data_IF_711603511608
#
_entry.id   IF_711603511608
#
_cell.length_a   1.000
_cell.length_b   1.000
_cell.length_c   1.000
_cell.angle_alpha   90.00
_cell.angle_beta   90.00
_cell.angle_gamma   90.00
#
_symmetry.space_group_name_H-M   'P 1'
#
loop_
_entity.id
_entity.type
_entity.pdbx_description
1 polymer ?
#
# COMPACT_ATOMS: atom_id res chain seq x y z
N UNK A 1 30.63 1.69 15.90
CA UNK A 1 29.61 2.69 15.45
C UNK A 1 28.64 2.20 15.31
N UNK A 2 27.80 1.51 16.04
CA UNK A 2 26.50 0.64 15.64
C UNK A 2 25.70 1.98 14.59
N UNK A 3 25.68 1.87 13.18
CA UNK A 3 25.04 2.52 12.44
C UNK A 3 23.81 2.32 12.64
N UNK A 4 22.81 3.14 13.42
CA UNK A 4 21.29 2.99 13.58
C UNK A 4 20.86 2.74 12.30
N UNK A 5 20.45 1.59 11.54
CA UNK A 5 19.73 1.57 10.50
C UNK A 5 18.24 2.16 10.16
N UNK A 6 18.44 3.17 9.23
CA UNK A 6 16.62 3.86 9.07
C UNK A 6 15.87 3.33 9.17
N UNK A 7 14.84 3.84 9.78
CA UNK A 7 13.24 3.45 10.10
C UNK A 7 12.52 2.65 8.82
N UNK A 8 12.94 3.40 7.65
CA UNK A 8 12.34 2.92 6.77
C UNK A 8 13.84 1.76 5.71
N UNK A 9 14.67 1.53 6.38
CA UNK A 9 15.48 0.64 5.42
C UNK A 9 15.37 -1.12 6.01
N UNK A 10 15.60 -1.77 5.02
CA UNK A 10 15.57 -3.35 5.47
C UNK A 10 17.06 -4.08 5.94
N UNK A 11 18.21 -2.57 5.58
CA UNK A 11 19.38 -3.00 6.02
C UNK A 11 20.43 -4.31 5.29
N UNK A 12 21.31 -4.52 5.19
CA UNK A 12 22.28 -5.09 3.93
C UNK A 12 22.31 -7.00 4.71
N UNK A 13 22.24 -7.37 6.16
CA UNK A 13 21.93 -8.69 6.24
C UNK A 13 20.54 -9.20 6.29
N UNK A 14 19.78 -8.08 6.06
CA UNK A 14 18.16 -8.76 5.55
C UNK A 14 18.11 -8.70 4.41
N UNK A 15 18.55 -8.06 3.55
CA UNK A 15 18.08 -7.74 1.95
C UNK A 15 19.61 -8.96 1.21
N UNK A 16 20.54 -9.12 2.17
CA UNK A 16 21.34 -10.36 1.40
C UNK A 16 20.57 -11.69 1.85
N UNK A 17 19.76 -11.60 2.66
CA UNK A 17 19.00 -13.26 3.42
C UNK A 17 18.18 -13.26 2.49
N UNK A 18 16.69 -12.06 1.85
CA UNK A 18 15.99 -12.07 0.93
C UNK A 18 16.81 -12.65 -0.46
N UNK A 19 17.68 -12.17 -0.60
CA UNK A 19 18.79 -12.55 -2.22
C UNK A 19 18.75 -14.00 -2.12
N UNK A 20 19.32 -14.88 -1.02
CA UNK A 20 19.49 -15.70 -0.86
C UNK A 20 18.84 -17.04 -0.86
N UNK A 21 17.04 -16.54 -0.33
CA UNK A 21 16.22 -17.10 0.10
C UNK A 21 15.52 -17.09 -1.88
N UNK A 22 15.67 -16.42 -2.54
CA UNK A 22 15.14 -16.41 -3.86
C UNK A 22 15.49 -17.68 -4.82
N UNK A 23 16.72 -18.04 -4.41
CA UNK A 23 16.98 -19.23 -5.31
C UNK A 23 17.13 -20.61 -4.50
N UNK A 24 16.54 -20.26 -2.61
CA UNK A 24 16.78 -21.64 -2.43
C UNK A 24 15.49 -22.67 -2.35
N UNK A 25 16.25 -23.76 -2.29
CA UNK A 25 14.94 -24.77 -2.69
C UNK A 25 13.93 -24.86 -1.79
N UNK A 26 14.16 -24.03 -0.24
CA UNK A 26 12.31 -23.98 0.57
C UNK A 26 11.94 -21.96 0.25
N UNK A 27 12.88 -22.07 -0.87
CA UNK A 27 12.35 -20.16 -1.06
C UNK A 27 11.22 -19.95 -2.06
N UNK A 28 10.43 -21.05 -2.41
CA UNK A 28 9.75 -21.02 -3.67
C UNK A 28 8.98 -19.92 -3.51
N UNK A 29 8.26 -19.56 -2.56
CA UNK A 29 6.95 -18.95 -1.91
C UNK A 29 7.28 -17.46 -2.39
N UNK A 30 8.34 -17.22 -2.30
CA UNK A 30 9.49 -15.73 -2.21
C UNK A 30 9.78 -15.50 -3.62
N UNK A 31 10.37 -16.67 -4.78
CA UNK A 31 10.43 -16.60 -6.13
C UNK A 31 8.97 -16.28 -6.70
N UNK A 32 8.26 -17.21 -5.65
CA UNK A 32 6.61 -16.60 -6.59
C UNK A 32 6.54 -15.22 -6.31
N UNK A 33 6.70 -14.73 -5.72
CA UNK A 33 6.18 -13.50 -5.24
C UNK A 33 6.85 -12.01 -5.90
N UNK A 34 8.25 -12.65 -6.25
CA UNK A 34 8.83 -11.73 -6.90
C UNK A 34 8.28 -11.68 -7.93
N UNK A 35 8.06 -13.07 -8.19
CA UNK A 35 7.38 -13.42 -10.06
C UNK A 35 5.88 -13.07 -10.15
N UNK A 36 5.19 -12.39 -9.49
CA UNK A 36 4.11 -11.76 -9.81
C UNK A 36 4.08 -10.34 -10.00
N UNK A 37 3.39 -9.80 -10.92
CA UNK A 37 3.73 -8.51 -11.33
C UNK A 37 2.43 -7.82 -10.59
N UNK A 38 1.57 -8.50 -10.04
CA UNK A 38 0.29 -7.67 -9.09
C UNK A 38 1.08 -7.43 -7.97
N UNK A 39 1.71 -7.61 -7.11
CA UNK A 39 2.24 -7.80 -5.87
C UNK A 39 3.10 -6.52 -5.76
N UNK A 40 2.72 -5.34 -4.59
CA UNK A 40 3.37 -4.57 -4.45
C UNK A 40 4.52 -4.41 -3.14
N UNK A 41 5.62 -4.20 -3.11
CA UNK A 41 6.27 -4.47 -2.30
C UNK A 41 6.62 -2.85 -1.12
N UNK A 42 6.35 -3.14 0.34
CA UNK A 42 6.30 -1.85 0.71
C UNK A 42 7.66 -2.23 1.74
N UNK A 43 8.33 -0.89 2.51
CA UNK A 43 9.16 -1.54 3.46
C UNK A 43 8.66 -0.82 4.76
N UNK A 44 8.43 -1.21 5.78
CA UNK A 44 7.83 -0.55 7.27
C UNK A 44 8.34 -0.79 8.15
N UNK A 45 9.03 -0.58 9.31
CA UNK A 45 9.75 -1.06 10.06
C UNK A 45 10.91 -1.90 10.54
N UNK A 46 11.42 -1.60 9.34
CA UNK A 46 12.63 -2.54 9.02
C UNK A 46 12.01 -4.19 8.45
N UNK A 47 10.69 -4.17 7.89
CA UNK A 47 10.19 -5.49 7.70
C UNK A 47 9.42 -5.39 6.07
N UNK A 48 9.45 -5.79 5.56
CA UNK A 48 9.20 -6.16 3.74
C UNK A 48 7.69 -6.72 4.09
N UNK A 49 6.88 -6.03 3.47
CA UNK A 49 5.35 -6.02 3.06
C UNK A 49 5.13 -5.90 1.78
N UNK A 50 4.13 -7.49 1.48
CA UNK A 50 3.83 -8.16 0.26
C UNK A 50 2.08 -7.71 0.45
N UNK A 51 1.39 -6.35 -0.64
CA UNK A 51 0.64 -6.14 -0.60
C UNK A 51 -0.18 -6.46 -1.88
N UNK A 52 -1.58 -6.67 -1.67
CA UNK A 52 -2.41 -7.54 -3.37
C UNK A 52 -3.58 -6.47 -2.88
N UNK A 53 -4.10 -5.37 -3.43
CA UNK A 53 -5.70 -4.72 -3.43
C UNK A 53 -5.23 -4.10 -1.91
N UNK A 54 -4.59 -3.58 -1.33
CA UNK A 54 -4.80 -3.10 0.13
C UNK A 54 -4.52 -3.73 1.11
N UNK A 55 -4.15 -5.19 0.39
CA UNK A 55 -4.50 -6.02 1.66
C UNK A 55 -2.89 -6.72 2.05
N UNK A 56 -2.66 -6.80 3.22
CA UNK A 56 -1.45 -7.65 3.53
C UNK A 56 -1.11 -8.86 3.46
N UNK A 57 -0.68 -9.51 2.38
CA UNK A 57 -0.54 -10.78 2.17
C UNK A 57 0.60 -11.19 2.90
N UNK A 58 1.48 -10.60 3.16
CA UNK A 58 2.94 -10.98 4.07
C UNK A 58 3.26 -10.25 4.50
N UNK A 59 3.77 -10.02 5.57
CA UNK A 59 4.87 -9.47 6.45
C UNK A 59 6.01 -10.14 6.69
N UNK A 60 7.13 -9.75 6.35
CA UNK A 60 8.50 -10.84 6.43
C UNK A 60 9.48 -9.82 7.29
N UNK A 61 10.04 -10.75 7.89
CA UNK A 61 11.11 -9.77 8.96
C UNK A 61 12.61 -10.62 8.95
N UNK A 62 13.29 -9.84 9.76
CA UNK A 62 14.43 -11.13 9.67
C UNK A 62 14.11 -11.71 10.89
N UNK A 63 14.88 -13.33 10.61
CA UNK A 63 14.88 -14.52 11.69
C UNK A 63 16.20 -15.21 11.82
N UNK A 64 17.32 -15.05 12.92
CA UNK A 64 18.32 -14.86 12.63
C UNK A 64 19.28 -14.57 11.65
N UNK A 65 19.65 -15.98 10.87
CA UNK A 65 20.46 -15.72 9.18
C UNK A 65 19.74 -15.92 8.64
N UNK A 66 18.33 -16.12 8.22
CA UNK A 66 17.21 -16.13 7.10
C UNK A 66 16.06 -15.42 7.52
N UNK A 67 14.89 -15.63 6.90
CA UNK A 67 13.68 -14.60 7.05
C UNK A 67 12.95 -15.31 7.36
N UNK A 68 12.15 -14.62 8.35
CA UNK A 68 10.29 -15.31 8.99
C UNK A 68 9.07 -14.44 8.03
N UNK A 69 8.30 -14.66 7.37
CA UNK A 69 7.42 -14.37 6.69
C UNK A 69 5.98 -14.93 7.62
N UNK A 70 5.17 -14.00 7.92
CA UNK A 70 3.70 -13.60 8.71
C UNK A 70 2.50 -13.62 7.64
N UNK A 71 1.64 -14.22 7.63
CA UNK A 71 0.00 -14.12 7.02
C UNK A 71 -1.13 -14.02 7.66
N UNK A 72 -2.27 -13.53 7.49
CA UNK A 72 -2.98 -13.82 8.45
C UNK A 72 -4.08 -15.12 7.80
N UNK A 73 -4.37 -15.31 8.87
CA UNK A 73 -5.64 -16.90 8.39
C UNK A 73 -6.36 -16.66 7.54
N UNK A 74 -7.38 -15.19 7.39
CA UNK A 74 -8.11 -15.06 6.86
C UNK A 74 -7.82 -15.33 5.16
N UNK A 75 -6.56 -15.38 4.47
CA UNK A 75 -6.12 -15.24 2.87
C UNK A 75 -5.77 -16.82 2.89
N UNK A 76 -5.80 -17.93 3.75
CA UNK A 76 -5.46 -18.74 3.75
C UNK A 76 -6.65 -19.78 3.27
N UNK A 77 -7.89 -19.79 3.76
CA UNK A 77 -8.98 -19.93 2.87
C UNK A 77 -8.96 -20.19 1.92
N UNK A 78 -9.14 -21.82 1.33
CA UNK A 78 -9.30 -22.05 -0.42
C UNK A 78 -10.67 -21.54 -0.95
N UNK A 79 -10.41 -21.05 -2.25
CA UNK A 79 -11.73 -20.55 -2.70
C UNK A 79 -12.41 -21.00 -3.55
N UNK A 80 -12.71 -22.34 -3.30
CA UNK A 80 -13.78 -23.39 -3.69
C UNK A 80 -14.58 -23.44 -3.24
N UNK A 81 -15.28 -23.08 -4.34
CA UNK A 81 -17.29 -23.66 -4.52
C UNK A 81 -18.07 -24.41 -4.17
N UNK A 82 -17.59 -25.36 -3.08
CA UNK A 82 -18.14 -26.57 -2.87
C UNK A 82 -19.06 -26.62 -1.87
N UNK A 83 -20.39 -26.73 -2.43
CA UNK A 83 -21.85 -26.95 -1.76
C UNK A 83 -21.42 -28.06 -0.46
N UNK A 84 -21.93 -27.77 0.70
CA UNK A 84 -21.55 -28.57 1.93
C UNK A 84 -23.34 -28.97 2.66
N UNK A 85 -23.61 -29.64 3.08
CA UNK A 85 -25.15 -30.04 3.79
C UNK A 85 -24.54 -29.78 5.12
N UNK A 86 -25.86 -28.63 5.40
CA UNK A 86 -26.19 -28.74 6.71
C UNK A 86 -26.52 -29.54 7.57
N UNK A 87 -25.80 -30.81 8.48
CA UNK A 87 -26.24 -31.68 9.48
C UNK A 87 -27.77 -30.92 10.28
N UNK A 88 -28.25 -31.77 10.64
CA UNK A 88 -29.62 -31.88 11.93
C UNK A 88 -29.11 -31.72 13.22
N UNK A 89 -27.63 -31.80 13.36
CA UNK A 89 -26.68 -31.37 14.26
C UNK A 89 -26.01 -29.91 14.00
N UNK A 90 -26.30 -29.35 13.06
CA UNK A 90 -26.19 -28.37 13.18
C UNK A 90 -24.34 -28.30 12.26
N UNK A 91 -23.91 -29.28 12.57
CA UNK A 91 -22.26 -29.58 11.88
C UNK A 91 -23.05 -29.37 10.24
N UNK A 92 -21.46 -28.96 9.51
CA UNK A 92 -21.27 -28.92 8.35
C UNK A 92 -20.54 -29.92 7.52
N UNK A 93 -21.22 -30.72 6.40
CA UNK A 93 -20.20 -31.62 5.88
C UNK A 93 -19.04 -31.43 4.88
N UNK A 94 -18.39 -30.96 5.40
CA UNK A 94 -17.07 -30.43 5.19
C UNK A 94 -15.52 -31.14 6.03
N UNK A 95 -14.58 -31.23 5.18
CA UNK A 95 -13.23 -31.68 5.92
C UNK A 95 -12.65 -30.23 5.97
N UNK A 96 -12.48 -29.85 7.61
CA UNK A 96 -11.99 -28.52 7.78
C UNK A 96 -10.50 -28.69 6.82
N UNK A 97 -9.73 -29.71 7.13
CA UNK A 97 -7.91 -29.66 6.31
C UNK A 97 -8.17 -29.18 4.68
N UNK A 98 -9.55 -29.26 3.96
CA UNK A 98 -9.60 -29.35 2.59
C UNK A 98 -9.82 -27.52 2.36
N UNK A 99 -10.41 -26.53 3.53
CA UNK A 99 -10.88 -25.74 3.53
C UNK A 99 -9.54 -24.60 3.56
N UNK A 100 -8.65 -24.55 4.29
CA UNK A 100 -7.67 -24.04 4.64
C UNK A 100 -5.84 -24.43 4.26
N UNK A 101 -5.11 -23.29 3.41
CA UNK A 101 -3.59 -23.72 2.72
C UNK A 101 -2.66 -24.04 4.22
N UNK A 102 -2.73 -24.70 4.55
CA UNK A 102 -1.30 -25.74 5.80
C UNK A 102 0.17 -25.13 5.13
N UNK A 103 0.19 -25.38 3.91
CA UNK A 103 1.77 -25.39 3.56
C UNK A 103 1.39 -24.09 2.33
N UNK A 104 2.49 -24.05 2.21
CA UNK A 104 2.64 -23.29 0.69
C UNK A 104 3.19 -24.43 -0.23
N UNK A 105 2.01 -24.55 -1.33
CA UNK A 105 2.70 -25.70 -2.51
C UNK A 105 2.70 -25.12 -3.56
N UNK A 106 3.15 -23.71 -4.04
CA UNK A 106 3.67 -23.41 -4.99
C UNK A 106 2.86 -21.95 -5.78
N UNK A 107 2.61 -21.75 -6.41
CA UNK A 107 2.54 -20.39 -7.33
C UNK A 107 0.34 -20.50 -7.01
N UNK A 108 0.07 -21.95 -6.82
CA UNK A 108 -1.24 -21.65 -7.04
C UNK A 108 -1.68 -21.62 -5.28
N UNK A 109 -1.19 -21.59 -4.29
CA UNK A 109 -0.95 -21.26 -3.14
C UNK A 109 -1.62 -19.30 -3.03
N UNK A 110 -0.44 -18.54 -3.47
CA UNK A 110 -0.25 -17.43 -3.79
C UNK A 110 -1.35 -16.90 -4.98
N UNK A 111 -2.19 -17.56 -5.47
CA UNK A 111 -3.10 -17.31 -6.45
C UNK A 111 -3.99 -17.30 -5.56
N UNK A 112 -4.47 -18.22 -4.39
CA UNK A 112 -5.69 -18.25 -4.41
C UNK A 112 -5.79 -17.61 -2.70
N UNK A 113 -4.52 -17.55 -2.54
CA UNK A 113 -4.32 -15.98 -1.17
C UNK A 113 -5.00 -14.60 -1.78
N UNK A 114 -4.20 -14.51 -3.17
CA UNK A 114 -4.69 -12.97 -3.83
C UNK A 114 -6.52 -13.07 -3.64
N UNK A 115 -6.90 -14.00 -4.50
CA UNK A 115 -8.27 -14.32 -4.81
C UNK A 115 -9.20 -14.12 -3.16
N UNK A 116 -8.54 -14.77 -1.97
CA UNK A 116 -9.12 -14.38 -0.72
C UNK A 116 -8.86 -13.05 -0.33
N UNK A 117 -8.11 -12.33 -0.50
CA UNK A 117 -7.49 -11.17 -0.01
C UNK A 117 -8.28 -10.00 -1.37
N UNK A 118 -8.91 -10.56 -2.92
CA UNK A 118 -9.52 -9.31 -3.45
C UNK A 118 -11.21 -9.79 -3.12
N UNK A 119 -11.29 -10.57 -2.77
CA UNK A 119 -12.96 -10.54 -1.56
C UNK A 119 -13.29 -9.83 -0.39
N UNK A 120 -12.24 -9.60 -0.12
CA UNK A 120 -12.12 -8.47 1.32
C UNK A 120 -11.52 -6.92 0.77
N UNK A 121 -11.35 -6.82 -0.59
CA UNK A 121 -10.97 -5.72 -0.76
C UNK A 121 -12.45 -4.55 -1.65
N UNK A 122 -12.25 -3.67 -0.51
CA UNK A 122 -13.29 -2.84 -0.96
C UNK A 122 -12.65 -1.68 -2.11
N UNK A 123 -13.91 -1.54 -3.09
CA UNK A 123 -13.12 -0.70 -4.00
C UNK A 123 -12.48 0.89 -4.28
N UNK A 124 -12.05 0.96 -3.17
CA UNK A 124 -11.41 2.38 -3.01
C UNK A 124 -9.69 1.70 -2.90
N UNK A 125 -9.57 0.54 -1.90
CA UNK A 125 -8.27 0.05 -2.10
C UNK A 125 -7.87 -0.98 -3.23
N UNK A 126 -8.78 -1.28 -4.27
CA UNK A 126 -8.41 -1.90 -5.59
C UNK A 126 -8.03 -0.54 -6.27
N UNK A 127 -8.73 0.03 -6.40
CA UNK A 127 -8.49 1.30 -7.29
C UNK A 127 -6.87 2.31 -7.00
N UNK A 128 -7.04 2.67 -5.73
CA UNK A 128 -4.94 3.01 -5.08
C UNK A 128 -4.32 1.94 -5.61
N UNK A 129 -4.79 0.51 -5.17
CA UNK A 129 -3.65 -0.30 -5.68
C UNK A 129 -3.43 0.05 -7.54
N UNK A 130 -4.36 -0.20 -8.24
CA UNK A 130 -4.35 0.28 -9.39
C UNK A 130 -3.15 1.63 -9.93
N UNK A 131 -3.83 2.62 -9.64
CA UNK A 131 -2.83 3.86 -9.47
C UNK A 131 -1.79 3.62 -9.60
N UNK A 132 -1.57 2.90 -8.51
CA UNK A 132 0.42 3.01 -7.85
C UNK A 132 0.75 1.66 -8.87
N UNK A 133 0.57 0.51 -9.12
CA UNK A 133 0.58 -0.06 -10.13
C UNK A 133 1.15 0.88 -11.82
N UNK A 134 0.34 1.55 -12.09
CA UNK A 134 0.50 2.69 -13.12
C UNK A 134 1.21 4.06 -13.37
N UNK A 135 2.13 3.72 -12.09
CA UNK A 135 2.54 4.80 -11.32
C UNK A 135 4.23 4.37 -11.26
N UNK A 136 5.52 4.34 -11.81
CA UNK A 136 6.82 4.06 -11.67
C UNK A 136 7.39 5.06 -10.55
N UNK A 137 7.08 6.24 -10.53
CA UNK A 137 7.81 6.91 -9.58
C UNK A 137 7.00 7.04 -8.00
N UNK A 138 6.36 5.56 -8.17
CA UNK A 138 6.04 5.57 -6.32
C UNK A 138 6.73 4.63 -5.49
N UNK A 139 7.04 5.06 -4.69
CA UNK A 139 8.16 4.60 -3.87
C UNK A 139 8.03 4.10 -2.51
N UNK A 140 6.87 4.07 -2.38
CA UNK A 140 6.27 3.79 -1.06
C UNK A 140 4.21 3.80 -0.80
N UNK A 141 3.95 2.90 -0.16
CA UNK A 141 2.50 2.72 -0.25
C UNK A 141 1.78 2.41 1.61
N UNK A 142 0.64 3.14 1.63
CA UNK A 142 0.41 2.36 3.16
C UNK A 142 0.78 3.32 4.02
N UNK A 143 1.40 4.45 4.49
CA UNK A 143 2.15 5.20 5.01
C UNK A 143 2.35 5.56 6.53
N UNK A 144 2.47 4.87 7.49
CA UNK A 144 2.17 5.14 9.08
C UNK A 144 3.39 6.69 9.01
N UNK A 145 3.19 7.60 9.59
CA UNK A 145 4.34 8.66 9.54
C UNK A 145 4.76 8.40 10.70
N UNK A 146 4.27 8.25 11.89
CA UNK A 146 4.39 7.67 12.92
C UNK A 146 5.30 6.71 13.39
N UNK A 147 6.44 6.80 13.50
CA UNK A 147 7.22 5.54 13.62
C UNK A 147 7.16 4.48 14.96
N UNK A 148 6.25 4.52 15.37
CA UNK A 148 6.03 3.95 16.62
C UNK A 148 6.22 2.15 16.66
N UNK A 149 6.76 1.72 17.78
CA UNK A 149 7.17 0.10 17.86
C UNK A 149 5.75 -0.54 17.24
N UNK A 150 6.16 -1.60 16.89
CA UNK A 150 4.51 -2.02 16.60
C UNK A 150 4.30 -3.39 17.49
N UNK A 151 5.03 -3.58 18.80
CA UNK A 151 4.65 -4.30 19.74
C UNK A 151 3.53 -4.35 19.94
N UNK A 152 2.50 -3.52 19.82
CA UNK A 152 0.84 -3.66 19.69
C UNK A 152 0.40 -3.91 18.36
N UNK A 153 0.71 -3.70 16.92
CA UNK A 153 0.43 -3.98 15.78
C UNK A 153 0.32 -5.79 15.29
N UNK A 154 0.65 -6.47 15.80
CA UNK A 154 0.15 -7.64 15.89
C UNK A 154 -1.65 -7.74 16.17
N UNK A 155 -2.31 -6.94 16.92
CA UNK A 155 -3.53 -7.40 17.42
C UNK A 155 -4.34 -5.79 16.17
N UNK A 156 -3.49 -5.16 15.55
CA UNK A 156 -4.50 -3.93 14.48
C UNK A 156 -5.24 -5.08 13.68
N UNK A 157 -6.08 -4.48 14.18
CA UNK A 157 -7.98 -4.68 13.35
C UNK A 157 -8.15 -3.92 12.21
N UNK A 158 -7.24 -4.43 11.51
CA UNK A 158 -7.54 -4.17 10.30
C UNK A 158 -8.52 -4.38 9.38
N UNK A 159 -9.44 -3.88 9.14
CA UNK A 159 -10.82 -4.48 8.73
C UNK A 159 -11.58 -5.09 9.63
N UNK A 160 -11.20 -5.35 10.74
CA UNK A 160 -12.73 -5.65 11.80
C UNK A 160 -13.95 -4.83 11.73
N UNK A 161 -13.90 -3.67 11.97
CA UNK A 161 -15.05 -2.87 11.92
C UNK A 161 -15.52 -2.84 10.40
N UNK A 162 -14.90 -2.52 9.29
CA UNK A 162 -15.83 -2.68 8.62
C UNK A 162 -16.36 -4.03 7.64
N UNK A 163 -16.05 -5.22 8.75
CA UNK A 163 -16.45 -6.70 9.20
C UNK A 163 -17.37 -6.84 10.10
N UNK A 164 -17.04 -6.29 10.88
CA UNK A 164 -18.08 -6.28 11.91
C UNK A 164 -19.70 -5.61 11.11
N UNK A 165 -19.28 -4.14 10.62
CA UNK A 165 -20.52 -3.64 10.32
C UNK A 165 -21.59 -4.06 9.40
N UNK A 166 -20.66 -5.50 8.58
CA UNK A 166 -21.29 -5.95 7.49
C UNK A 166 -21.95 -7.05 8.40
N UNK A 167 -22.07 -7.69 9.60
CA UNK A 167 -22.31 -8.44 10.51
C UNK A 167 -23.45 -8.39 11.65
N UNK A 168 -23.73 -6.96 11.49
CA UNK A 168 -24.72 -6.71 12.32
C UNK A 168 -26.08 -6.56 12.07
N UNK A 169 -26.77 -7.33 12.61
CA UNK A 169 -28.33 -6.78 12.04
C UNK A 169 -28.96 -5.63 12.77
N UNK A 170 -29.89 -4.95 11.62
CA UNK A 170 -30.34 -3.64 11.59
C UNK A 170 -30.62 -3.56 13.17
N UNK A 171 -30.34 -3.04 14.46
CA UNK A 171 -30.76 -2.80 14.94
C UNK A 171 -30.67 -1.43 15.51
N UNK A 172 -31.56 -0.08 15.46
CA UNK A 172 -31.63 0.90 15.72
C UNK A 172 -31.54 1.53 17.35
N UNK A 173 -30.88 2.37 17.68
CA UNK A 173 -30.48 3.10 18.76
C UNK A 173 -29.70 3.19 19.54
N UNK A 174 -28.78 4.36 19.57
CA UNK A 174 -28.22 4.89 20.76
C UNK A 174 -27.21 4.06 21.38
N UNK A 175 -26.37 5.06 20.79
CA UNK A 175 -24.95 4.82 21.54
C UNK A 175 -23.86 5.59 21.62
N UNK A 176 -23.71 6.40 22.82
CA UNK A 176 -22.78 7.56 22.90
C UNK A 176 -21.26 7.41 22.62
N UNK A 177 -20.71 8.74 22.18
CA UNK A 177 -18.97 8.24 21.44
C UNK A 177 -17.77 8.47 22.44
N UNK A 178 -17.82 6.69 22.42
CA UNK A 178 -16.43 6.46 23.31
C UNK A 178 -15.50 7.38 22.67
N UNK A 179 -14.59 7.72 23.31
CA UNK A 179 -13.33 8.61 22.78
C UNK A 179 -12.10 8.11 21.53
N UNK A 180 -12.91 8.19 20.47
CA UNK A 180 -11.85 7.27 19.65
C UNK A 180 -10.59 6.88 19.74
N UNK A 181 -10.65 5.84 19.54
CA UNK A 181 -9.12 5.10 19.55
C UNK A 181 -8.53 5.71 18.62
N UNK A 182 -7.20 6.39 18.48
CA UNK A 182 -6.93 6.77 17.27
C UNK A 182 -5.97 5.79 16.50
N UNK A 183 -7.29 5.52 15.26
CA UNK A 183 -6.99 5.47 14.39
C UNK A 183 -5.52 5.82 13.45
N UNK A 184 -4.62 5.31 13.41
CA UNK A 184 -2.85 5.48 13.23
C UNK A 184 -3.41 5.96 12.02
N UNK A 185 -3.51 7.23 11.53
CA UNK A 185 -3.84 7.75 10.32
C UNK A 185 -2.64 7.53 8.95
N UNK A 186 -2.90 6.52 8.41
CA UNK A 186 -1.67 6.14 7.27
C UNK A 186 -2.64 6.90 5.85
N UNK A 187 -1.01 7.91 4.96
CA UNK A 187 -1.15 8.01 3.75
C UNK A 187 -0.98 6.77 3.10
N UNK A 188 -1.97 7.06 1.88
CA UNK A 188 -2.11 5.84 0.63
C UNK A 188 -0.58 5.89 -0.06
N UNK A 189 0.22 6.80 -0.58
CA UNK A 189 1.38 6.50 -1.49
C UNK A 189 2.28 7.56 -1.03
N UNK A 190 3.70 7.50 -1.57
CA UNK A 190 4.56 8.42 -1.49
C UNK A 190 5.20 7.85 -2.95
N UNK A 191 5.84 9.21 -3.76
CA UNK A 191 5.98 8.93 -4.95
C UNK A 191 7.31 10.46 -4.94
N UNK A 192 8.25 10.44 -6.16
CA UNK A 192 9.30 11.00 -6.41
C UNK A 192 9.20 12.21 -7.63
N UNK A 193 9.38 13.10 -7.39
CA UNK A 193 9.15 14.23 -8.50
C UNK A 193 10.58 15.12 -8.81
N UNK A 194 10.71 15.11 -9.98
CA UNK A 194 11.51 16.33 -10.35
C UNK A 194 11.36 17.43 -10.43
N UNK A 195 11.44 18.36 -10.02
CA UNK A 195 10.75 19.80 -10.08
C UNK A 195 11.41 20.68 -10.97
N UNK A 196 12.60 20.14 -12.04
CA UNK A 196 13.49 21.32 -13.03
C UNK A 196 14.53 21.47 -11.92
N UNK A 197 15.29 21.07 -10.70
CA UNK A 197 16.17 21.62 -10.31
C UNK A 197 17.25 20.56 -10.35
N UNK A 198 18.04 20.61 -10.95
CA UNK A 198 19.29 19.27 -11.28
C UNK A 198 19.89 18.81 -10.49
N UNK A 199 20.16 18.95 -8.93
CA UNK A 199 20.25 18.37 -7.85
C UNK A 199 19.32 18.03 -6.83
N UNK A 200 17.92 18.30 -7.24
CA UNK A 200 17.03 17.93 -6.34
C UNK A 200 15.93 17.10 -6.46
N UNK A 201 15.50 16.07 -5.59
CA UNK A 201 14.31 15.58 -5.73
C UNK A 201 13.48 15.27 -4.53
N UNK A 202 11.62 15.64 -5.38
CA UNK A 202 11.07 15.67 -4.38
C UNK A 202 10.06 14.40 -3.81
N UNK A 203 10.12 14.15 -2.41
CA UNK A 203 9.60 13.24 -2.10
C UNK A 203 7.79 13.70 -1.74
N UNK A 204 6.95 13.46 -2.38
CA UNK A 204 5.82 14.13 -2.33
C UNK A 204 4.54 12.65 -1.46
N UNK A 205 4.34 13.06 -0.95
CA UNK A 205 2.95 12.29 0.15
C UNK A 205 1.36 12.83 -0.70
N UNK A 206 0.79 11.28 -0.76
CA UNK A 206 -0.33 11.39 -1.42
C UNK A 206 -1.61 10.59 -1.05
N UNK A 207 -2.49 10.81 -0.44
CA UNK A 207 -4.14 10.45 -0.06
C UNK A 207 -4.86 10.22 -1.26
N UNK A 208 -5.19 8.98 -0.85
CA UNK A 208 -6.53 8.89 -2.63
C UNK A 208 -7.73 8.51 -1.57
N UNK A 209 -8.86 8.84 -2.61
CA UNK A 209 -10.21 8.94 -2.51
C UNK A 209 -11.14 8.37 -3.12
N UNK A 210 -12.01 7.73 -3.57
CA UNK A 210 -13.01 7.42 -4.61
C UNK A 210 -14.25 8.70 -4.38
N UNK A 211 -14.02 8.68 -5.69
CA UNK A 211 -14.94 10.15 -5.55
C UNK A 211 -16.28 10.23 -5.23
N UNK A 212 -17.10 9.05 -4.73
CA UNK A 212 -18.15 8.51 -4.01
C UNK A 212 -17.64 9.13 -2.47
N UNK A 213 -16.73 8.92 -1.55
CA UNK A 213 -16.14 9.23 -0.44
C UNK A 213 -16.94 10.04 -0.19
N UNK A 214 -16.99 10.05 1.61
CA UNK A 214 -18.11 11.02 1.92
C UNK A 214 -17.61 12.21 2.55
N UNK A 215 -16.25 11.43 3.12
CA UNK A 215 -15.41 12.62 3.68
C UNK A 215 -14.74 13.57 2.48
N UNK A 216 -15.14 13.51 1.45
CA UNK A 216 -14.81 14.70 0.65
C UNK A 216 -15.84 15.75 0.22
N UNK A 217 -17.08 15.99 1.46
CA UNK A 217 -18.05 16.05 1.43
C UNK A 217 -18.47 16.63 2.71
N UNK A 218 -18.78 18.13 2.91
CA UNK A 218 -19.13 18.50 3.78
C UNK A 218 -20.19 19.95 3.89
N UNK A 219 -21.63 20.04 4.85
CA UNK A 219 -21.81 21.49 4.90
C UNK A 219 -20.87 22.69 5.97
N UNK A 220 -19.97 22.21 6.54
CA UNK A 220 -18.75 23.14 7.15
C UNK A 220 -17.33 23.02 6.13
N UNK A 221 -16.73 22.20 7.13
CA UNK A 221 -15.09 21.69 6.51
C UNK A 221 -15.29 20.11 6.19
N UNK A 222 -15.07 19.59 5.07
CA UNK A 222 -15.05 17.74 4.81
C UNK A 222 -13.99 17.44 6.10
N UNK A 223 -14.10 16.37 6.00
CA UNK A 223 -13.05 15.38 7.24
C UNK A 223 -11.93 15.15 6.50
N UNK A 224 -11.82 14.96 5.38
CA UNK A 224 -10.42 15.33 4.56
C UNK A 224 -9.42 16.33 4.50
N UNK A 225 -10.06 17.08 4.94
CA UNK A 225 -9.45 18.91 5.34
C UNK A 225 -8.67 18.64 6.73
N UNK A 226 -9.14 18.16 7.27
CA UNK A 226 -8.75 18.56 8.34
C UNK A 226 -7.68 17.18 8.71
N UNK A 227 -8.19 16.06 7.89
CA UNK A 227 -6.88 15.38 7.94
C UNK A 227 -5.85 15.44 7.25
N UNK A 228 -5.88 15.80 6.11
CA UNK A 228 -4.62 16.51 5.38
C UNK A 228 -3.90 17.38 6.26
N UNK A 229 -4.48 18.28 6.90
CA UNK A 229 -3.48 19.20 7.99
C UNK A 229 -2.89 18.77 8.79
N UNK A 230 -3.46 17.23 9.64
CA UNK A 230 -2.76 16.68 10.22
C UNK A 230 -1.52 16.00 9.73
N UNK A 231 -1.67 15.18 8.87
CA UNK A 231 -0.76 14.72 8.08
C UNK A 231 0.62 16.06 7.79
N UNK A 232 -0.30 17.30 7.29
CA UNK A 232 0.65 18.12 6.38
C UNK A 232 1.85 18.70 8.07
N UNK A 233 0.73 18.89 9.44
CA UNK A 233 2.01 18.87 10.15
C UNK A 233 2.76 17.95 10.90
N UNK A 234 2.26 16.64 10.55
CA UNK A 234 3.48 15.65 10.81
C UNK A 234 4.77 15.65 9.89
N UNK A 235 4.26 15.68 8.56
CA UNK A 235 5.43 15.83 7.90
C UNK A 235 6.24 16.82 7.78
N UNK A 236 5.60 18.25 8.27
CA UNK A 236 6.89 18.94 8.44
C UNK A 236 7.58 18.88 9.93
N UNK A 237 6.88 18.48 10.82
CA UNK A 237 7.96 17.94 12.24
C UNK A 237 8.93 17.03 11.91
N UNK A 238 8.28 15.73 11.11
CA UNK A 238 9.34 14.93 10.43
C UNK A 238 10.35 15.43 8.94
N UNK A 239 10.14 16.05 8.59
CA UNK A 239 10.60 16.16 7.04
C UNK A 239 11.94 15.88 7.22
N UNK A 240 13.37 16.09 8.10
CA UNK A 240 14.83 15.87 7.74
C UNK A 240 14.21 14.05 7.71
N UNK A 241 13.91 13.96 9.27
CA UNK A 241 13.94 12.21 9.62
C UNK A 241 13.42 11.39 8.19
N UNK A 242 12.22 12.25 7.42
CA UNK A 242 11.82 11.19 6.52
C UNK A 242 12.80 11.41 5.30
N UNK A 243 13.33 12.69 4.75
CA UNK A 243 14.34 12.22 3.84
C UNK A 243 15.70 11.28 3.47
N UNK A 244 16.10 11.37 5.29
CA UNK A 244 16.82 10.36 5.47
C UNK A 244 16.57 8.73 5.21
N UNK A 245 15.42 8.84 5.82
CA UNK A 245 14.92 7.11 5.62
C UNK A 245 14.33 6.62 4.37
N UNK A 246 14.33 7.74 3.63
CA UNK A 246 13.19 7.44 2.18
C UNK A 246 14.60 7.68 1.05
N UNK A 247 15.77 8.30 1.43
CA UNK A 247 17.15 7.42 1.16
C UNK A 247 17.88 6.47 0.65
N UNK A 248 17.45 6.23 2.48
CA UNK A 248 17.95 4.50 2.19
C UNK A 248 17.02 3.56 1.98
N UNK A 249 15.20 4.01 1.54
CA UNK A 249 14.49 3.06 0.93
C UNK A 249 14.88 2.95 -0.41
N UNK A 250 15.20 4.23 -0.92
CA UNK A 250 15.40 4.15 -2.60
C UNK A 250 16.85 3.32 -2.82
N UNK A 251 17.66 3.24 -1.72
CA UNK A 251 18.45 2.15 -2.43
C UNK A 251 18.00 0.59 -1.78
N UNK A 252 17.07 0.10 -0.78
CA UNK A 252 16.96 -1.06 -0.71
C UNK A 252 15.50 -1.27 -2.32
N UNK A 253 15.01 -0.48 -2.91
CA UNK A 253 14.40 -0.74 -3.87
C UNK A 253 14.49 -0.78 -5.22
N UNK A 254 16.07 -0.41 -5.12
CA UNK A 254 16.58 -0.47 -6.64
C UNK A 254 17.40 -1.91 -6.45
N UNK A 255 17.40 -2.54 -5.20
CA UNK A 255 17.96 -3.92 -5.31
C UNK A 255 17.22 -4.46 -5.09
N UNK A 256 16.17 -4.50 -4.74
CA UNK A 256 14.74 -5.72 -4.55
C UNK A 256 13.87 -5.46 -6.05
N UNK A 257 13.92 -4.48 -6.84
CA UNK A 257 14.00 -4.19 -8.37
C UNK A 257 14.73 -5.57 -9.16
N UNK A 258 16.06 -5.41 -9.05
CA UNK A 258 17.08 -6.48 -9.65
C UNK A 258 17.16 -7.67 -9.23
N UNK A 259 16.18 -7.61 -8.02
CA UNK A 259 16.12 -9.15 -7.22
C UNK A 259 14.91 -9.60 -8.46
N UNK A 260 13.47 -9.09 -8.41
CA UNK A 260 12.41 -9.15 -8.97
C UNK A 260 12.70 -9.42 -10.71
N UNK A 261 13.71 -8.38 -11.05
CA UNK A 261 14.28 -8.84 -12.59
C UNK A 261 15.24 -10.15 -12.90
N UNK A 262 15.76 -10.43 -11.87
CA UNK A 262 16.43 -11.69 -12.12
C UNK A 262 16.08 -12.79 -12.10
N UNK A 263 14.84 -12.96 -11.18
CA UNK A 263 13.93 -13.83 -10.76
C UNK A 263 13.27 -14.22 -12.32
N UNK A 264 13.01 -13.29 -13.32
CA UNK A 264 11.76 -12.95 -14.02
C UNK A 264 12.47 -13.41 -15.09
N UNK A 265 13.69 -13.04 -15.44
CA UNK A 265 14.35 -13.43 -16.25
C UNK A 265 14.71 -14.74 -16.18
N UNK A 266 14.68 -15.57 -15.24
CA UNK A 266 15.74 -17.56 -14.80
C UNK A 266 14.29 -17.85 -15.11
N UNK A 267 13.27 -17.34 -15.12
CA UNK A 267 11.62 -18.33 -15.50
C UNK A 267 11.16 -17.72 -16.11
N UNK A 268 12.01 -16.94 -17.44
CA UNK A 268 11.24 -16.49 -18.50
C UNK A 268 10.30 -15.96 -18.88
N UNK A 269 9.71 -15.17 -17.98
CA UNK A 269 8.36 -13.94 -17.77
C UNK A 269 8.94 -13.13 -18.39
N UNK A 270 8.43 -12.26 -19.06
CA UNK A 270 8.10 -10.57 -19.08
C UNK A 270 8.98 -9.71 -17.87
N UNK A 271 9.24 -8.98 -19.06
CA UNK A 271 9.93 -7.75 -17.82
C UNK A 271 8.88 -6.88 -17.18
N UNK A 272 9.33 -6.73 -15.90
CA UNK A 272 8.38 -5.28 -15.32
C UNK A 272 8.84 -4.18 -15.95
N UNK A 273 7.72 -2.94 -15.57
CA UNK A 273 7.74 -1.74 -15.52
C UNK A 273 9.26 -1.45 -14.87
N UNK A 274 10.55 -0.95 -15.25
CA UNK A 274 11.68 -0.65 -14.42
C UNK A 274 11.14 0.77 -13.38
N UNK A 275 11.84 0.67 -12.20
CA UNK A 275 11.48 1.83 -11.47
C UNK A 275 11.88 3.21 -12.15
N UNK A 276 11.11 4.28 -12.06
CA UNK A 276 11.12 6.14 -12.75
C UNK A 276 12.97 6.15 -12.05
N UNK A 277 14.02 6.12 -12.97
CA UNK A 277 14.64 6.86 -13.11
C UNK A 277 15.65 7.30 -11.71
N UNK A 278 14.44 8.42 -11.44
CA UNK A 278 14.86 9.66 -10.23
C UNK A 278 15.19 8.66 -8.93
N UNK A 279 14.51 7.28 -8.88
CA UNK A 279 14.58 6.15 -7.55
C UNK A 279 16.48 6.04 -7.61
N UNK A 280 16.65 5.73 -8.71
CA UNK A 280 18.09 5.37 -8.89
C UNK A 280 18.91 6.35 -8.49
N UNK A 281 18.48 7.75 -8.96
CA UNK A 281 19.68 9.04 -9.19
C UNK A 281 19.80 9.18 -7.76
N UNK A 282 18.24 9.39 -6.76
CA UNK A 282 18.56 9.69 -5.26
C UNK A 282 19.09 8.28 -4.38
N UNK A 283 19.10 6.89 -4.68
CA UNK A 283 19.79 5.74 -4.01
C UNK A 283 21.31 6.29 -4.36
N UNK A 284 21.75 6.64 -5.38
CA UNK A 284 23.22 7.08 -5.96
C UNK A 284 23.61 8.06 -5.07
N UNK A 285 23.15 8.84 -4.71
CA UNK A 285 23.10 10.26 -3.79
C UNK A 285 23.67 11.62 -5.02
N UNK A 286 22.96 11.21 -6.73
CA UNK A 286 22.82 12.50 -7.25
C UNK A 286 22.15 13.22 -7.26
N UNK A 287 20.41 13.35 -6.57
CA UNK A 287 19.57 13.97 -6.29
C UNK A 287 20.01 13.66 -4.58
N UNK A 288 19.78 14.95 -3.85
CA UNK A 288 19.61 15.76 -2.74
C UNK A 288 17.89 15.52 -2.25
N UNK A 289 17.46 14.21 -1.51
CA UNK A 289 16.19 14.30 -1.43
C UNK A 289 15.49 15.05 -0.59
N UNK A 290 14.21 16.14 -0.99
CA UNK A 290 13.35 17.03 0.03
C UNK A 290 12.61 16.45 0.21
N UNK A 291 11.51 17.10 1.45
CA UNK A 291 10.06 16.57 1.21
C UNK A 291 9.54 17.74 0.92
N UNK A 292 8.36 17.09 0.38
CA UNK A 292 7.15 17.91 0.40
C UNK A 292 6.31 18.01 1.24
N UNK A 293 6.23 19.08 2.26
CA UNK A 293 5.12 19.12 3.61
C UNK A 293 3.92 18.99 3.25
N UNK A 294 3.71 19.39 1.76
CA UNK A 294 2.40 19.31 1.24
C UNK A 294 1.31 18.25 1.04
N UNK A 295 0.73 17.17 1.45
CA UNK A 295 -0.27 15.92 0.92
C UNK A 295 -0.78 16.37 -0.67
N UNK A 296 -0.77 15.37 -1.36
CA UNK A 296 -2.09 15.59 -2.46
C UNK A 296 -3.17 14.83 -2.13
N UNK A 297 -4.07 15.09 -2.57
CA UNK A 297 -5.24 14.48 -2.65
C UNK A 297 -5.65 13.89 -4.09
N UNK A 298 -5.66 12.53 -4.26
CA UNK A 298 -5.73 11.87 -5.85
C UNK A 298 -7.48 11.46 -5.25
N UNK A 299 -8.39 12.17 -6.19
CA UNK A 299 -10.01 11.84 -6.51
C UNK A 299 -9.95 10.98 -7.39
N UNK A 300 -10.35 9.73 -7.47
CA UNK A 300 -10.74 8.78 -8.37
C UNK A 300 -11.85 8.12 -8.73
N UNK A 301 -12.18 7.46 -9.82
CA UNK A 301 -13.44 6.45 -9.53
C UNK A 301 -14.55 7.06 -10.59
N UNK A 302 -14.20 8.28 -10.98
CA UNK A 302 -15.65 8.88 -12.23
C UNK A 302 -15.18 8.93 -13.34
N UNK A 303 -16.24 9.67 -14.25
CA UNK A 303 -16.00 9.41 -15.70
C UNK A 303 -16.05 10.95 -15.96
N UNK A 304 -16.02 11.60 -17.22
CA UNK A 304 -15.83 12.76 -17.60
C UNK A 304 -17.35 13.29 -17.69
N UNK A 305 -18.30 12.99 -17.41
CA UNK A 305 -19.87 13.60 -16.84
C UNK A 305 -19.81 14.33 -15.56
N UNK A 306 -19.20 12.97 -14.47
CA UNK A 306 -19.14 13.59 -13.15
C UNK A 306 -18.52 14.15 -12.95
N UNK A 307 -17.15 14.38 -13.46
CA UNK A 307 -15.97 14.98 -13.86
C UNK A 307 -16.28 16.68 -13.57
N UNK A 308 -17.24 16.54 -14.63
CA UNK A 308 -17.66 18.37 -15.04
C UNK A 308 -18.77 18.56 -14.39
N UNK A 309 -19.31 17.62 -13.86
CA UNK A 309 -21.20 18.04 -12.82
C UNK A 309 -20.62 17.94 -11.71
N UNK A 310 -20.87 17.43 -10.83
CA UNK A 310 -21.12 17.55 -9.45
C UNK A 310 -19.75 16.98 -8.66
N UNK A 311 -19.02 16.62 -9.45
CA UNK A 311 -17.43 16.50 -8.41
C UNK A 311 -16.92 17.56 -9.10
N UNK A 312 -17.00 18.45 -9.69
CA UNK A 312 -16.50 19.60 -10.19
C UNK A 312 -16.48 20.88 -9.09
N UNK A 313 -17.80 20.96 -8.74
CA UNK A 313 -17.79 21.85 -7.43
C UNK A 313 -17.30 21.40 -6.22
N UNK A 314 -16.93 20.04 -6.09
CA UNK A 314 -16.46 19.65 -5.15
C UNK A 314 -15.11 19.99 -4.59
N UNK A 315 -14.20 19.68 -5.92
CA UNK A 315 -12.76 19.62 -6.28
C UNK A 315 -12.27 21.29 -6.14
N UNK A 316 -13.77 21.93 -6.63
CA UNK A 316 -13.01 23.57 -7.02
C UNK A 316 -13.21 24.08 -5.35
N UNK A 317 -14.42 23.41 -4.48
CA UNK A 317 -14.27 23.97 -3.29
C UNK A 317 -12.97 23.65 -2.41
N UNK A 318 -12.67 22.67 -2.41
CA UNK A 318 -11.21 21.96 -1.70
C UNK A 318 -10.30 22.53 -2.39
N UNK A 319 -10.19 23.16 -3.45
CA UNK A 319 -8.87 23.63 -3.88
C UNK A 319 -8.80 25.23 -3.31
N UNK A 320 -10.21 25.94 -3.38
CA UNK A 320 -10.19 27.66 -3.03
C UNK A 320 -10.81 27.38 -2.13
N UNK A 321 -11.40 27.20 -1.22
CA UNK A 321 -11.65 27.49 -0.22
C UNK A 321 -10.62 26.62 1.13
N UNK A 322 -10.88 25.59 1.18
CA UNK A 322 -9.61 25.07 1.92
C UNK A 322 -8.15 24.76 1.01
N UNK A 323 -7.66 25.22 -0.41
CA UNK A 323 -6.30 25.61 -0.61
C UNK A 323 -5.39 23.77 -1.18
N UNK A 324 -5.98 23.33 -1.04
CA UNK A 324 -6.13 21.45 -0.94
C UNK A 324 -4.99 21.43 -2.70
N UNK A 325 -4.43 20.78 -2.57
CA UNK A 325 -3.66 20.14 -3.83
C UNK A 325 -4.09 18.67 -4.25
N UNK A 326 -5.77 19.27 -4.97
CA UNK A 326 -6.59 18.08 -5.38
C UNK A 326 -6.25 17.80 -7.25
N UNK A 327 -5.64 16.04 -7.22
CA UNK A 327 -5.62 15.16 -8.73
C UNK A 327 -6.45 14.85 -8.90
N UNK A 328 -7.42 14.91 -10.08
CA UNK A 328 -8.29 14.58 -10.56
C UNK A 328 -8.21 13.37 -11.44
N UNK A 329 -8.36 11.66 -11.03
CA UNK A 329 -7.06 10.76 -12.23
C UNK A 329 -8.41 10.15 -12.89
N UNK A 330 -9.76 9.83 -12.41
CA UNK A 330 -10.94 9.56 -13.21
C UNK A 330 -10.71 8.12 -12.91
N UNK A 331 -11.13 7.18 -14.11
CA UNK A 331 -11.39 5.67 -13.85
C UNK A 331 -10.00 5.15 -13.83
N UNK A 332 -9.37 4.38 -12.95
CA UNK A 332 -8.47 3.32 -12.46
C UNK A 332 -8.31 2.53 -13.39
N UNK A 333 -8.67 2.62 -14.77
CA UNK A 333 -8.38 1.50 -15.72
C UNK A 333 -7.73 1.76 -16.58
N UNK A 334 -6.31 1.32 -17.19
CA UNK A 334 -5.48 1.48 -18.03
C UNK A 334 -4.06 1.56 -17.30
N UNK A 335 -3.13 1.18 -18.38
CA UNK A 335 -1.81 0.91 -18.61
C UNK A 335 -1.30 2.59 -18.66
N UNK A 336 -1.57 3.20 -18.11
CA UNK A 336 -1.23 5.17 -18.19
C UNK A 336 -2.09 6.19 -17.60
N UNK A 337 -2.52 5.52 -16.31
CA UNK A 337 -2.74 7.32 -15.22
C UNK A 337 -1.50 7.28 -14.65
N UNK A 338 -0.88 8.29 -14.59
CA UNK A 338 0.30 8.80 -13.99
C UNK A 338 -0.77 9.84 -13.08
N UNK A 339 -1.29 9.29 -11.82
CA UNK A 339 -2.12 9.61 -10.95
C UNK A 339 -0.98 10.44 -9.66
N UNK A 340 -0.24 10.23 -9.90
CA UNK A 340 1.46 10.31 -8.52
C UNK A 340 2.06 12.01 -8.71
N UNK A 341 1.99 12.41 -10.16
CA UNK A 341 2.42 13.67 -10.93
C UNK A 341 1.53 14.56 -10.44
N UNK A 342 2.37 15.60 -10.88
CA UNK A 342 1.86 16.82 -11.02
C UNK A 342 0.94 16.91 -12.00
N UNK A 343 -0.22 17.62 -12.60
CA UNK A 343 -0.90 17.50 -13.81
C UNK A 343 0.10 18.09 -14.73
N UNK A 344 0.85 18.94 -14.87
CA UNK A 344 1.90 19.95 -15.67
C UNK A 344 2.38 18.66 -16.34
N UNK A 345 2.69 17.47 -15.27
CA UNK A 345 3.81 16.49 -16.19
C UNK A 345 3.33 15.14 -16.29
N UNK A 346 1.94 14.78 -16.78
CA UNK A 346 0.96 13.78 -16.68
C UNK A 346 0.48 14.02 -18.60
N UNK A 347 1.41 15.14 -19.14
CA UNK A 347 1.39 15.05 -20.75
C UNK A 347 2.07 13.98 -21.59
#
# INVERSE_FOLDING_TARGET
MSETTPYRALGEPFLAALQALATAPHGGWWADVLADPDLLLAVRDRSLNVYYRGASLFRITPAGAGVSAETHVKYLVRQRQALTRLGQDGGFALDPGTAVWTRYEGPGTLAEMKRAAAALSGLEKAGVHALVKASPNVVDVEIALTGAPMEAAAAEREGAEADAMLLAPDTEASATPTPAQTRRDRLDAASLEDRGAADEAWLVFHEAKLAANPSLRSKTTPAIVTQLARYRATLTEQADRLAQSYLALCHDLVRLDALRGAVRTARGLAAMPTLDPLVDEVARGARRLRVDTEPRLVVFGFDTDKRDGALKAVIDELRGQHSLQVYAVGRPSGRTTAAFRRPADAA
#
